data_IF_841907569288
#
_entry.id   IF_841907569288
#
_cell.length_a   1.000
_cell.length_b   1.000
_cell.length_c   1.000
_cell.angle_alpha   90.00
_cell.angle_beta   90.00
_cell.angle_gamma   90.00
#
_symmetry.space_group_name_H-M   'P 1'
#
loop_
_entity.id
_entity.type
_entity.pdbx_description
1 polymer ?
#
# COMPACT_ATOMS: atom_id res chain seq x y z
N UNK A 1 3.62 -6.21 15.12
CA UNK A 1 3.54 -4.84 14.66
C UNK A 1 4.61 -5.24 13.17
N UNK A 2 4.71 -5.58 12.13
CA UNK A 2 6.30 -6.08 11.45
C UNK A 2 7.01 -4.88 11.55
N UNK A 3 6.80 -3.52 11.95
CA UNK A 3 7.88 -2.75 12.07
C UNK A 3 8.10 -2.50 13.94
N UNK A 4 7.69 -3.71 14.90
CA UNK A 4 8.16 -3.52 16.16
C UNK A 4 9.53 -4.27 16.23
N UNK A 5 9.79 -3.92 17.36
CA UNK A 5 11.20 -4.05 17.89
C UNK A 5 12.38 -3.59 17.25
N UNK A 6 13.74 -4.45 18.29
CA UNK A 6 14.96 -2.99 18.44
C UNK A 6 15.29 -2.61 19.51
N UNK A 7 16.65 -2.75 20.03
CA UNK A 7 16.90 -1.80 21.36
C UNK A 7 16.87 -0.97 21.59
N UNK A 8 16.40 0.18 22.06
CA UNK A 8 16.56 1.34 21.63
C UNK A 8 15.60 2.06 20.32
N UNK A 9 15.71 3.23 19.16
CA UNK A 9 15.33 3.89 18.49
C UNK A 9 15.99 2.95 17.27
N UNK A 10 14.76 2.33 16.72
CA UNK A 10 14.88 1.60 15.71
C UNK A 10 14.05 2.16 14.40
N UNK A 11 14.46 1.70 13.43
CA UNK A 11 13.51 2.87 11.84
C UNK A 11 12.27 1.72 11.54
N UNK A 12 12.00 0.77 11.95
CA UNK A 12 10.78 -0.52 11.64
C UNK A 12 10.84 -1.08 10.22
N UNK A 13 12.13 -0.44 8.96
CA UNK A 13 12.20 -0.83 7.78
C UNK A 13 11.29 0.04 6.98
N UNK A 14 10.48 -1.22 6.46
CA UNK A 14 9.80 -0.04 5.45
C UNK A 14 8.39 -0.35 5.79
N UNK A 15 7.82 1.00 5.91
CA UNK A 15 6.24 1.30 5.94
C UNK A 15 5.04 0.03 5.77
N UNK A 16 4.76 -0.49 6.81
CA UNK A 16 3.77 -1.80 6.59
C UNK A 16 2.68 -1.62 7.44
N UNK A 17 1.43 -1.86 7.18
CA UNK A 17 0.42 -2.02 7.82
C UNK A 17 0.55 -2.79 9.25
N UNK A 18 -0.15 -3.26 10.22
CA UNK A 18 -0.03 -4.06 11.13
C UNK A 18 -0.29 -5.53 10.60
N UNK A 19 -0.69 -5.77 9.55
CA UNK A 19 -0.84 -6.81 8.72
C UNK A 19 0.25 -7.35 7.52
N UNK A 20 1.24 -6.51 7.73
CA UNK A 20 1.96 -6.36 6.79
C UNK A 20 2.19 -5.81 5.48
N UNK A 21 0.99 -5.37 4.98
CA UNK A 21 0.80 -4.75 3.94
C UNK A 21 1.89 -3.30 3.72
N UNK A 22 2.34 -3.15 2.43
CA UNK A 22 3.13 -2.33 2.23
C UNK A 22 2.37 -0.82 2.21
N UNK A 23 2.79 0.03 3.06
CA UNK A 23 1.85 1.03 3.59
C UNK A 23 2.27 2.30 2.63
N UNK A 24 2.81 2.24 1.62
CA UNK A 24 3.61 3.89 0.74
C UNK A 24 3.31 2.86 -1.05
N UNK A 25 2.27 3.36 -1.65
CA UNK A 25 2.26 2.96 -2.74
C UNK A 25 1.99 1.92 -3.11
N UNK A 26 1.38 1.37 -2.67
CA UNK A 26 0.68 -0.17 -2.74
C UNK A 26 -0.61 0.69 -3.34
N UNK A 27 -1.16 -0.12 -4.39
CA UNK A 27 -2.54 -0.22 -5.16
C UNK A 27 -3.17 -1.35 -4.87
N UNK A 28 -4.21 -1.27 -4.31
CA UNK A 28 -5.20 -2.34 -3.22
C UNK A 28 -6.30 -2.88 -4.40
N UNK A 29 -6.52 -1.78 -5.54
CA UNK A 29 -7.81 -2.18 -6.06
C UNK A 29 -7.31 -3.30 -7.10
N UNK A 30 -8.11 -4.43 -7.12
CA UNK A 30 -8.30 -5.89 -7.86
C UNK A 30 -7.53 -5.00 -9.70
N UNK A 31 -7.28 -5.59 -10.15
CA UNK A 31 -6.68 -5.16 -11.67
C UNK A 31 -7.42 -6.23 -12.40
N UNK A 32 -8.76 -7.32 -12.09
CA UNK A 32 -9.12 -8.15 -12.44
C UNK A 32 -10.79 -7.19 -12.85
N UNK A 33 -11.35 -6.55 -11.55
CA UNK A 33 -12.60 -6.04 -11.38
C UNK A 33 -13.41 -5.94 -12.68
N UNK A 34 -14.62 -6.54 -12.58
CA UNK A 34 -15.45 -6.35 -13.66
C UNK A 34 -15.66 -4.82 -14.03
N UNK A 35 -15.85 -3.66 -13.07
CA UNK A 35 -16.28 -2.54 -13.52
C UNK A 35 -15.05 -1.64 -13.33
N UNK A 36 -14.20 -1.97 -13.92
CA UNK A 36 -12.91 -1.53 -14.87
C UNK A 36 -13.36 -0.74 -15.85
N UNK A 37 -14.18 -1.84 -16.56
CA UNK A 37 -14.65 -1.04 -18.10
C UNK A 37 -15.67 0.05 -17.78
N UNK A 38 -15.83 0.86 -16.74
CA UNK A 38 -16.78 1.73 -17.01
C UNK A 38 -15.71 2.91 -16.22
N UNK A 39 -14.58 2.71 -16.47
CA UNK A 39 -13.80 3.88 -15.50
C UNK A 39 -12.36 4.55 -16.31
N UNK A 40 -13.03 5.83 -17.02
CA UNK A 40 -12.64 6.13 -18.11
C UNK A 40 -11.27 7.01 -17.13
N UNK A 41 -10.82 7.82 -15.96
CA UNK A 41 -9.47 8.04 -15.65
C UNK A 41 -9.64 7.68 -14.20
N UNK A 42 -8.20 7.33 -13.90
CA UNK A 42 -8.40 7.19 -12.04
C UNK A 42 -7.60 8.78 -11.83
N UNK A 43 -8.14 8.69 -10.51
CA UNK A 43 -7.75 10.07 -9.48
C UNK A 43 -6.27 10.19 -9.80
N UNK A 44 -5.42 8.89 -9.16
CA UNK A 44 -4.17 8.89 -8.76
C UNK A 44 -3.50 8.40 -10.25
N UNK A 45 -3.89 8.98 -11.81
CA UNK A 45 -3.06 8.31 -12.92
C UNK A 45 -2.10 9.69 -12.79
N UNK A 46 -1.06 9.09 -13.07
CA UNK A 46 0.03 10.00 -13.21
C UNK A 46 -0.45 10.99 -14.46
N UNK A 47 -0.02 11.71 -14.94
CA UNK A 47 -0.50 13.10 -15.41
C UNK A 47 0.56 12.29 -17.08
#
# INVERSE_FOLDING_TARGET
HPMGGGEGKASGGHPRSPWGQMAKGKKTRDRKKVSNKFIVRRRNAKK
#
